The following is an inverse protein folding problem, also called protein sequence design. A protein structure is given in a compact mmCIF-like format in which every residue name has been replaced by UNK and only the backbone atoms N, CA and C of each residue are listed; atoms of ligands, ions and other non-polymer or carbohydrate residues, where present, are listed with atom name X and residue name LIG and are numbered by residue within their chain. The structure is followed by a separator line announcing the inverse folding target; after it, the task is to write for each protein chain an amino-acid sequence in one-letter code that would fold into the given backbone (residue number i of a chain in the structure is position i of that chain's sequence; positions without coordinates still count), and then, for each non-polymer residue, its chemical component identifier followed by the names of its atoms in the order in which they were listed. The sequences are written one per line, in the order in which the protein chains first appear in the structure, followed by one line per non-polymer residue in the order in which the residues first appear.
data_IF_404630708180
#
_entry.id   IF_404630708180
#
_cell.length_a   1.000
_cell.length_b   1.000
_cell.length_c   1.000
_cell.angle_alpha   90.00
_cell.angle_beta   90.00
_cell.angle_gamma   90.00
#
_symmetry.space_group_name_H-M   'P 1'
#
loop_
_entity.id
_entity.type
_entity.pdbx_description
1 polymer ?
#
# COMPACT_ATOMS: atom_id res chain seq x y z
N UNK A 1 23.11 -4.01 -38.59
CA UNK A 1 23.03 -3.25 -37.00
C UNK A 1 22.21 -4.11 -36.21
N UNK A 2 22.80 -5.07 -35.08
CA UNK A 2 21.89 -5.90 -33.95
C UNK A 2 21.25 -5.25 -33.48
N UNK A 3 20.11 -4.93 -33.47
CA UNK A 3 18.93 -4.40 -32.28
C UNK A 3 19.32 -5.19 -31.44
N UNK A 4 20.06 -4.28 -29.95
CA UNK A 4 20.35 -5.57 -29.05
C UNK A 4 18.64 -5.00 -28.12
N UNK A 5 17.96 -6.19 -28.45
CA UNK A 5 16.96 -6.30 -27.51
C UNK A 5 17.04 -6.27 -25.90
N UNK A 6 17.26 -4.83 -25.65
CA UNK A 6 17.38 -4.94 -23.88
C UNK A 6 15.98 -5.85 -23.23
N UNK A 7 16.31 -6.94 -23.13
CA UNK A 7 15.43 -7.97 -22.48
C UNK A 7 15.31 -7.09 -20.76
N UNK A 8 14.33 -5.94 -21.18
CA UNK A 8 13.88 -5.60 -19.51
C UNK A 8 13.58 -6.83 -18.96
N UNK A 9 13.76 -7.43 -17.86
CA UNK A 9 13.17 -8.28 -16.67
C UNK A 9 11.45 -7.31 -16.72
N UNK A 10 10.59 -7.37 -17.32
CA UNK A 10 9.31 -7.21 -17.23
C UNK A 10 8.38 -8.21 -16.96
N UNK A 11 8.97 -8.89 -16.31
CA UNK A 11 7.83 -10.40 -16.84
C UNK A 11 8.73 -11.31 -15.75
N UNK A 12 8.65 -11.04 -14.41
CA UNK A 12 7.69 -12.21 -13.33
C UNK A 12 6.17 -12.10 -14.02
N UNK A 13 6.02 -12.91 -14.80
CA UNK A 13 4.63 -13.25 -15.38
C UNK A 13 3.56 -12.92 -14.60
N UNK A 14 2.90 -11.96 -15.15
CA UNK A 14 1.88 -11.15 -15.00
C UNK A 14 0.70 -11.54 -13.82
N UNK A 15 0.60 -13.00 -13.83
CA UNK A 15 -0.03 -13.83 -12.78
C UNK A 15 0.41 -13.35 -11.66
N UNK A 16 1.83 -13.48 -11.47
CA UNK A 16 2.57 -13.29 -10.26
C UNK A 16 2.44 -11.33 -9.43
N UNK A 17 2.27 -10.23 -10.52
CA UNK A 17 1.80 -9.14 -10.24
C UNK A 17 0.43 -9.17 -10.12
N UNK A 18 0.01 -9.87 -10.30
CA UNK A 18 -2.10 -9.91 -9.79
C UNK A 18 -2.28 -10.72 -8.53
N UNK A 19 -1.03 -12.02 -7.57
CA UNK A 19 -1.38 -12.35 -6.94
C UNK A 19 -0.26 -11.44 -5.59
N UNK A 20 0.04 -10.73 -6.11
CA UNK A 20 0.89 -9.48 -5.15
C UNK A 20 0.17 -7.68 -5.14
N UNK A 21 -0.62 -7.91 -5.72
CA UNK A 21 -1.66 -6.78 -6.16
C UNK A 21 -2.35 -6.64 -4.65
N UNK A 22 -3.14 -7.28 -4.11
CA UNK A 22 -4.25 -7.45 -2.72
C UNK A 22 -3.23 -7.38 -1.74
N UNK A 23 -2.06 -8.34 -1.53
CA UNK A 23 -1.46 -7.66 -0.74
C UNK A 23 -0.61 -6.17 -0.74
N UNK A 24 -0.20 -5.73 -1.71
CA UNK A 24 0.00 -4.39 -1.93
C UNK A 24 -0.89 -2.86 -1.55
N UNK A 25 -2.57 -3.73 -0.98
CA UNK A 25 -3.43 -3.12 -0.17
C UNK A 25 -3.79 -3.15 0.91
N UNK A 26 -3.74 -4.61 1.05
CA UNK A 26 -3.95 -4.95 2.43
C UNK A 26 -3.25 -4.89 3.50
N UNK A 27 -1.92 -4.95 3.28
CA UNK A 27 -0.61 -4.79 4.33
C UNK A 27 -0.16 -3.70 4.25
N UNK A 28 -0.31 -2.29 3.66
CA UNK A 28 -0.42 -0.73 4.64
C UNK A 28 -1.94 -0.37 5.17
N UNK A 29 -3.22 -1.03 4.71
CA UNK A 29 -4.34 -0.76 5.64
C UNK A 29 -4.26 -1.47 7.10
N UNK A 30 -3.52 -2.62 6.99
CA UNK A 30 -3.66 -3.52 8.36
C UNK A 30 -2.25 -2.77 8.87
N UNK A 31 -1.49 -2.81 8.76
CA UNK A 31 0.07 -1.94 8.91
C UNK A 31 -0.74 -0.91 10.00
N UNK A 32 -1.65 0.40 8.80
CA UNK A 32 -2.36 1.46 9.68
C UNK A 32 -3.30 1.64 10.53
N UNK A 33 -4.04 0.19 10.52
CA UNK A 33 -4.94 -0.48 12.07
C UNK A 33 -4.26 -0.56 12.70
N UNK A 34 -3.09 -0.92 13.34
CA UNK A 34 -2.44 -1.75 13.64
C UNK A 34 -1.50 -0.13 14.77
N UNK A 35 -0.92 0.95 14.04
CA UNK A 35 -0.53 1.82 14.13
C UNK A 35 -1.75 2.38 15.29
N UNK A 36 -2.96 3.05 14.37
CA UNK A 36 -4.08 3.20 14.82
C UNK A 36 -4.92 2.80 16.32
N UNK A 37 -4.80 1.21 15.94
CA UNK A 37 -5.21 0.50 17.58
C UNK A 37 -4.24 0.78 18.52
N UNK A 38 -3.00 0.76 18.03
CA UNK A 38 -2.18 1.22 19.46
C UNK A 38 -1.93 2.82 20.01
N UNK A 39 -2.29 3.43 19.23
CA UNK A 39 -2.50 5.05 18.98
C UNK A 39 -3.85 5.15 20.24
N UNK A 40 -5.01 4.71 20.01
CA UNK A 40 -6.23 4.76 20.81
C UNK A 40 -5.72 4.11 22.12
N UNK A 41 -5.49 2.71 21.83
CA UNK A 41 -5.42 2.06 22.92
C UNK A 41 -4.41 2.95 23.99
N UNK A 42 -3.28 3.31 23.70
CA UNK A 42 -2.08 3.38 24.34
C UNK A 42 -2.11 5.41 24.48
N UNK A 43 -2.29 5.97 23.83
CA UNK A 43 -2.42 7.42 23.81
C UNK A 43 -3.77 7.83 24.36
N UNK A 44 -5.11 7.15 23.59
CA UNK A 44 -6.51 7.86 24.42
C UNK A 44 -6.93 7.00 25.39
N UNK A 45 -6.67 5.80 26.10
CA UNK A 45 -7.01 5.10 27.30
C UNK A 45 -5.82 5.56 28.03
N UNK A 46 -4.93 5.46 27.84
CA UNK A 46 -3.65 5.86 29.30
C UNK A 46 -3.08 7.25 29.40
N UNK A 47 -3.47 7.90 28.28
CA UNK A 47 -2.79 9.30 28.35
C UNK A 47 -1.37 9.58 27.83
N UNK A 48 -1.15 8.64 27.06
CA UNK A 48 0.53 9.06 27.09
C UNK A 48 0.27 9.64 25.60
N UNK A 49 1.00 11.08 25.31
CA UNK A 49 1.29 11.84 24.54
C UNK A 49 2.17 11.14 23.57
N UNK A 50 3.03 10.40 23.78
CA UNK A 50 4.03 9.49 23.09
C UNK A 50 3.58 9.08 21.54
N UNK A 51 2.43 8.61 21.81
CA UNK A 51 1.60 7.47 21.16
C UNK A 51 0.98 8.93 19.77
N UNK A 52 1.42 9.87 19.86
CA UNK A 52 0.57 11.26 19.50
C UNK A 52 1.27 10.71 17.66
N UNK A 53 2.40 10.38 17.50
CA UNK A 53 3.17 9.98 16.15
C UNK A 53 2.65 8.57 15.81
N UNK A 54 2.63 7.69 16.01
CA UNK A 54 1.91 6.44 15.75
C UNK A 54 0.49 6.51 14.91
N UNK A 55 -0.37 7.59 15.73
CA UNK A 55 -1.89 8.15 15.19
C UNK A 55 -1.45 8.58 13.79
N UNK A 56 -0.65 9.82 13.27
CA UNK A 56 -0.22 10.50 13.00
C UNK A 56 0.39 9.21 11.57
N UNK A 57 1.19 8.35 11.88
CA UNK A 57 1.58 7.42 10.79
C UNK A 57 0.57 6.90 10.28
N UNK A 58 -0.13 6.25 11.59
CA UNK A 58 -1.64 5.00 10.65
C UNK A 58 -2.32 6.34 9.70
N UNK A 59 -2.36 7.37 10.67
CA UNK A 59 -3.21 8.23 9.10
C UNK A 59 -2.67 8.58 7.84
N UNK A 60 -1.31 8.86 8.09
CA UNK A 60 -0.78 9.18 6.84
C UNK A 60 -1.06 7.74 6.01
N UNK A 61 -0.51 6.40 5.98
CA UNK A 61 -0.84 5.48 5.00
C UNK A 61 -2.15 4.71 4.84
N UNK A 62 -3.21 5.09 5.80
CA UNK A 62 -4.06 5.09 4.97
C UNK A 62 -4.68 6.10 4.18
N UNK A 63 -4.58 7.46 4.52
CA UNK A 63 -4.90 7.98 3.44
C UNK A 63 -3.76 8.01 2.19
N UNK A 64 -2.61 7.43 2.26
CA UNK A 64 -1.65 7.84 1.00
C UNK A 64 -2.22 6.53 -0.06
N UNK A 65 -2.89 5.37 0.67
CA UNK A 65 -2.98 4.06 0.36
C UNK A 65 -4.84 4.48 -0.30
N UNK A 66 -5.04 5.01 0.18
CA UNK A 66 -6.45 5.42 -0.18
C UNK A 66 -6.47 6.56 -1.78
N UNK A 67 -5.73 7.34 -1.39
CA UNK A 67 -5.63 8.16 -2.73
C UNK A 67 -4.52 7.81 -3.82
N UNK A 68 -3.39 6.81 -3.31
CA UNK A 68 -2.61 6.45 -4.60
C UNK A 68 -2.72 4.81 -5.33
N UNK A 69 -2.95 4.26 -3.72
CA UNK A 69 -3.07 2.02 -4.71
C UNK A 69 -4.59 2.04 -5.18
N UNK A 70 -5.61 2.51 -4.08
CA UNK A 70 -6.85 2.23 -5.17
C UNK A 70 -6.67 3.02 -6.38
N UNK A 71 -6.03 4.12 -7.07
CA UNK A 71 -7.35 4.70 -7.90
C UNK A 71 -5.82 3.64 -8.91
N UNK A 72 -4.71 3.53 -8.41
CA UNK A 72 -3.64 2.79 -9.59
C UNK A 72 -4.05 1.37 -9.97
N UNK A 73 -4.41 0.54 -8.70
CA UNK A 73 -5.43 -0.51 -8.83
C UNK A 73 -6.48 -0.30 -9.56
N UNK A 74 -7.22 0.44 -10.03
CA UNK A 74 -8.38 0.71 -10.86
C UNK A 74 -7.71 0.39 -12.33
N UNK A 75 -7.33 2.01 -12.59
CA UNK A 75 -6.47 2.01 -13.47
C UNK A 75 -5.47 0.84 -14.32
N UNK A 76 -4.90 -0.10 -13.66
CA UNK A 76 -4.27 -1.48 -13.80
C UNK A 76 -5.09 -2.38 -14.61
N UNK A 77 -6.10 -2.70 -13.75
CA UNK A 77 -7.12 -3.78 -14.03
C UNK A 77 -7.98 -2.94 -15.62
N UNK A 78 -8.13 -1.55 -15.75
CA UNK A 78 -8.51 -1.02 -16.67
C UNK A 78 -7.24 -0.98 -17.98
N UNK A 79 -6.41 -0.81 -18.08
CA UNK A 79 -5.67 -0.97 -19.03
C UNK A 79 -5.55 -2.02 -18.90
N UNK A 80 -5.59 -3.38 -18.55
CA UNK A 80 -5.77 -5.25 -18.95
C UNK A 80 -6.93 -4.98 -19.47
N UNK A 81 -7.88 -4.81 -19.46
CA UNK A 81 -9.32 -4.92 -20.32
C UNK A 81 -9.32 -4.79 -21.39
N UNK A 82 -8.43 -4.14 -21.92
CA UNK A 82 -8.00 -3.32 -23.34
C UNK A 82 -7.32 -4.18 -23.97
#
# INVERSE_FOLDING_TARGET
MKKNAVRVFGLLSLRQEILITPVLIFVPILVACLFLYNAVRSGLLYGDSTYFSDFLIGVVILIGNLTFAIPFLSAFFNLRKR
#
